data_IF_329169350319
#
_entry.id   IF_329169350319
#
_cell.length_a   1.000
_cell.length_b   1.000
_cell.length_c   1.000
_cell.angle_alpha   90.00
_cell.angle_beta   90.00
_cell.angle_gamma   90.00
#
_symmetry.space_group_name_H-M   'P 1'
#
loop_
_entity.id
_entity.type
_entity.pdbx_description
1 polymer ?
#
# COMPACT_ATOMS: atom_id res chain seq x y z
N UNK A 1 0.16 -23.86 5.45
CA UNK A 1 -1.21 -23.78 5.53
C UNK A 1 -1.47 -22.42 4.87
N UNK A 2 -2.67 -22.08 4.59
CA UNK A 2 -2.94 -20.86 3.56
C UNK A 2 -4.48 -21.04 3.66
N UNK A 3 -4.86 -19.71 4.36
CA UNK A 3 -6.14 -19.67 4.68
C UNK A 3 -6.58 -18.53 5.16
N UNK A 4 -6.88 -16.89 4.41
CA UNK A 4 -7.55 -15.93 4.39
C UNK A 4 -8.29 -15.12 3.69
N UNK A 5 -9.32 -15.98 3.18
CA UNK A 5 -9.97 -15.63 2.29
C UNK A 5 -10.67 -14.19 2.97
N UNK A 6 -10.62 -12.82 2.55
CA UNK A 6 -11.63 -12.32 3.12
C UNK A 6 -11.72 -11.23 1.87
N UNK A 7 -12.84 -11.87 1.38
CA UNK A 7 -13.76 -10.93 0.15
C UNK A 7 -14.74 -9.87 0.94
N UNK A 8 -14.46 -8.92 0.03
CA UNK A 8 -15.45 -7.94 0.23
C UNK A 8 -14.95 -6.55 0.65
N UNK A 9 -13.88 -6.02 0.45
CA UNK A 9 -13.37 -4.49 0.42
C UNK A 9 -12.42 -4.69 -0.07
N UNK A 10 -12.02 -4.05 -1.59
CA UNK A 10 -10.90 -4.56 -3.04
C UNK A 10 -10.08 -4.82 -1.84
N UNK A 11 -9.36 -5.82 -2.05
CA UNK A 11 -8.37 -6.72 -1.34
C UNK A 11 -6.88 -5.41 -1.71
N UNK A 12 -6.42 -5.48 0.24
CA UNK A 12 -4.51 -4.69 0.01
C UNK A 12 -3.94 -6.04 -0.89
N UNK A 13 -2.96 -5.86 -1.38
CA UNK A 13 -1.77 -6.78 -1.93
C UNK A 13 -0.93 -6.74 -1.34
N UNK A 14 -0.06 -7.63 -0.69
CA UNK A 14 1.10 -7.80 0.08
C UNK A 14 1.90 -7.73 -1.15
N UNK A 15 3.01 -7.13 -1.04
CA UNK A 15 4.38 -7.08 -2.08
C UNK A 15 5.55 -7.48 -1.21
N UNK A 16 5.84 -7.15 -0.07
CA UNK A 16 6.87 -7.14 0.90
C UNK A 16 6.04 -7.59 2.42
N UNK A 17 6.80 -9.17 2.97
CA UNK A 17 6.64 -9.35 4.27
C UNK A 17 7.68 -8.77 5.03
N UNK A 18 7.90 -8.50 5.29
CA UNK A 18 9.55 -7.59 6.05
C UNK A 18 8.91 -7.50 7.41
N UNK A 19 7.42 -6.54 7.69
CA UNK A 19 6.63 -5.91 8.60
C UNK A 19 5.62 -6.69 9.21
N UNK A 20 5.57 -8.07 8.72
CA UNK A 20 4.22 -8.95 8.53
C UNK A 20 3.07 -8.46 7.72
N UNK A 21 2.14 -8.90 7.72
CA UNK A 21 0.59 -9.20 6.85
C UNK A 21 0.20 -8.10 7.52
N UNK A 22 -0.84 -7.50 7.02
CA UNK A 22 -1.87 -6.63 7.12
C UNK A 22 -2.90 -6.11 6.00
N UNK A 23 -3.93 -6.08 6.65
CA UNK A 23 -5.15 -5.47 4.85
C UNK A 23 -5.96 -4.28 5.08
N UNK A 24 -6.66 -3.68 4.14
CA UNK A 24 -7.02 -2.25 4.19
C UNK A 24 -8.18 -2.23 5.41
N UNK A 25 -8.83 -3.22 6.11
CA UNK A 25 -9.55 -3.12 7.34
C UNK A 25 -8.52 -2.38 8.38
N UNK A 26 -7.36 -3.05 8.70
CA UNK A 26 -6.04 -2.67 9.58
C UNK A 26 -5.70 -1.06 9.59
N UNK A 27 -5.72 -0.73 8.28
CA UNK A 27 -5.75 0.70 7.26
C UNK A 27 -6.72 1.77 8.18
N UNK A 28 -7.84 1.05 7.53
CA UNK A 28 -9.18 1.87 7.75
C UNK A 28 -8.89 2.16 9.40
N UNK A 29 -8.82 1.40 10.17
CA UNK A 29 -9.14 1.71 12.10
C UNK A 29 -7.76 2.29 12.50
N UNK A 30 -6.74 2.15 11.23
CA UNK A 30 -5.62 2.80 12.48
C UNK A 30 -5.79 4.62 12.30
N UNK A 31 -4.99 5.01 13.49
CA UNK A 31 -4.64 6.65 13.18
C UNK A 31 -4.26 7.26 12.25
N UNK A 32 -4.70 8.04 11.91
CA UNK A 32 -4.30 8.73 10.69
C UNK A 32 -3.68 10.02 10.31
N UNK A 33 -2.82 10.43 10.36
CA UNK A 33 -2.15 11.85 10.11
C UNK A 33 -2.00 12.47 8.55
N UNK A 34 -2.36 13.38 8.05
CA UNK A 34 -2.24 14.05 6.77
C UNK A 34 -0.49 14.03 6.74
N UNK A 35 0.14 13.63 6.15
CA UNK A 35 1.76 14.12 5.35
C UNK A 35 1.66 15.39 4.46
N UNK A 36 0.91 15.28 3.34
CA UNK A 36 1.21 16.61 2.55
C UNK A 36 0.25 15.50 1.56
N UNK A 37 0.01 16.44 0.42
CA UNK A 37 -0.41 16.80 -0.83
C UNK A 37 0.61 17.11 -1.83
N UNK A 38 0.96 16.59 -3.16
CA UNK A 38 1.69 16.54 -4.16
C UNK A 38 1.37 16.50 -5.23
N UNK A 39 1.87 16.17 -6.58
CA UNK A 39 1.52 16.26 -8.13
C UNK A 39 0.84 14.39 -8.33
N UNK A 40 1.81 14.03 -7.63
CA UNK A 40 1.52 12.55 -7.54
C UNK A 40 0.08 12.18 -6.67
N UNK A 41 -0.15 13.15 -5.79
CA UNK A 41 -1.23 12.92 -4.93
C UNK A 41 -1.33 12.81 -3.75
N UNK A 42 -2.18 12.48 -2.72
CA UNK A 42 -1.50 12.77 -1.28
C UNK A 42 -1.45 11.87 -0.67
N UNK A 43 -0.56 12.00 0.49
CA UNK A 43 0.16 10.82 1.43
C UNK A 43 -0.76 11.55 2.50
N UNK A 44 -0.90 9.67 3.46
CA UNK A 44 -1.11 9.64 4.87
C UNK A 44 -0.33 9.15 5.84
N UNK A 45 0.15 9.13 6.81
CA UNK A 45 0.31 7.90 7.77
C UNK A 45 -0.41 7.29 8.58
N UNK A 46 -0.18 6.54 8.44
CA UNK A 46 -1.33 5.11 9.17
C UNK A 46 -0.87 4.66 10.89
N UNK A 47 -0.87 5.20 12.02
CA UNK A 47 -0.23 3.95 12.91
C UNK A 47 -1.49 2.84 13.30
N UNK A 48 -1.06 1.52 13.09
CA UNK A 48 -1.78 0.64 13.18
C UNK A 48 -2.00 0.03 14.99
N UNK A 49 -2.51 -0.58 15.05
CA UNK A 49 -2.79 -1.51 16.69
C UNK A 49 -1.76 -2.39 16.71
N UNK A 50 -1.09 -2.55 15.50
CA UNK A 50 0.20 -3.63 15.87
C UNK A 50 1.49 -2.95 16.13
N UNK A 51 1.68 -1.62 16.10
CA UNK A 51 2.48 -0.69 16.35
C UNK A 51 2.97 -0.21 14.61
N UNK A 52 2.80 -1.00 13.94
CA UNK A 52 3.46 -1.18 12.81
C UNK A 52 2.66 0.59 12.24
N UNK A 53 3.79 1.66 11.80
CA UNK A 53 3.36 2.48 11.34
C UNK A 53 4.03 2.87 10.12
N UNK A 54 2.55 2.83 9.15
CA UNK A 54 2.87 2.99 7.06
C UNK A 54 2.68 4.66 6.83
N UNK A 55 3.11 4.23 5.81
CA UNK A 55 2.43 5.84 4.80
C UNK A 55 1.91 5.20 3.31
N UNK A 56 0.59 5.72 3.87
CA UNK A 56 0.04 5.62 2.29
C UNK A 56 -0.79 6.35 1.38
N UNK A 57 0.16 6.08 0.15
CA UNK A 57 0.35 6.80 -1.01
C UNK A 57 -1.34 7.15 -1.63
N UNK A 58 -1.58 7.67 -1.63
CA UNK A 58 -3.74 7.54 -2.85
C UNK A 58 -2.49 8.25 -3.67
N UNK A 59 -2.40 7.59 -5.08
CA UNK A 59 -2.18 8.27 -6.59
C UNK A 59 -3.51 8.73 -7.63
N UNK A 60 -2.91 9.95 -7.66
CA UNK A 60 -4.20 10.46 -8.28
C UNK A 60 -4.32 10.43 -9.66
N UNK A 61 -2.66 10.56 -10.75
CA UNK A 61 -2.65 10.59 -11.93
C UNK A 61 -2.48 9.16 -12.54
N UNK A 62 -2.90 7.87 -12.02
CA UNK A 62 -2.43 6.69 -12.34
C UNK A 62 -3.96 5.75 -12.93
N UNK A 63 -4.58 6.80 -13.35
CA UNK A 63 -6.06 6.25 -13.93
C UNK A 63 -5.98 5.47 -15.12
N UNK A 64 -4.84 6.02 -15.86
CA UNK A 64 -4.97 5.14 -17.13
C UNK A 64 -3.91 4.29 -17.53
N UNK A 65 -3.36 3.54 -16.37
CA UNK A 65 -2.75 2.24 -16.18
C UNK A 65 -3.92 1.22 -16.02
N UNK A 66 -3.73 -0.02 -16.71
CA UNK A 66 -5.00 -1.18 -16.25
C UNK A 66 -4.29 -1.96 -14.92
N UNK A 67 -5.35 -2.79 -14.44
CA UNK A 67 -4.82 -3.41 -13.33
C UNK A 67 -3.36 -4.12 -13.50
N UNK A 68 -3.82 -4.85 -14.50
CA UNK A 68 -2.89 -6.40 -14.95
C UNK A 68 -1.01 -5.62 -15.01
N UNK A 69 -1.03 -4.44 -15.69
CA UNK A 69 0.22 -3.62 -16.13
C UNK A 69 0.60 -2.71 -14.52
N UNK A 70 -0.70 -2.15 -13.37
CA UNK A 70 0.04 -2.24 -12.50
C UNK A 70 0.55 -3.28 -11.42
N UNK A 71 -0.15 -4.38 -11.34
CA UNK A 71 0.11 -5.25 -10.58
C UNK A 71 1.54 -5.87 -10.75
N UNK A 72 2.19 -6.14 -12.22
CA UNK A 72 3.12 -6.47 -12.48
C UNK A 72 4.08 -5.51 -11.81
N UNK A 73 4.19 -4.55 -12.43
CA UNK A 73 5.36 -3.25 -11.42
C UNK A 73 5.35 -3.35 -10.36
N UNK A 74 4.27 -3.19 -9.70
CA UNK A 74 4.30 -3.23 -8.09
C UNK A 74 4.97 -4.34 -7.34
N UNK A 75 4.47 -5.65 -8.36
CA UNK A 75 5.22 -7.32 -7.83
C UNK A 75 7.15 -7.00 -8.17
N UNK A 76 7.17 -6.00 -9.30
CA UNK A 76 8.51 -5.87 -9.38
C UNK A 76 9.15 -4.94 -8.66
N UNK A 77 8.80 -3.71 -8.00
CA UNK A 77 8.83 -2.91 -7.17
C UNK A 77 9.19 -3.70 -6.10
N UNK A 78 8.31 -4.48 -5.55
CA UNK A 78 8.01 -5.12 -4.03
C UNK A 78 9.31 -5.89 -4.03
N UNK A 79 10.21 -6.45 -5.46
CA UNK A 79 11.62 -7.34 -5.34
C UNK A 79 12.52 -6.53 -4.97
N UNK A 80 12.53 -5.73 -5.22
CA UNK A 80 14.03 -4.55 -5.39
C UNK A 80 14.38 -4.42 -3.69
N UNK A 81 16.11 -4.86 -3.54
CA UNK A 81 16.15 -4.81 -1.99
C UNK A 81 17.48 -3.98 -2.17
N UNK A 82 17.62 -2.67 -1.99
CA UNK A 82 18.90 -1.59 -2.39
C UNK A 82 18.42 -0.68 -0.82
N UNK A 83 19.51 -0.65 0.59
CA UNK A 83 20.07 0.40 1.15
C UNK A 83 19.51 1.58 1.21
N UNK A 84 19.46 2.31 0.19
CA UNK A 84 18.48 3.61 -0.22
C UNK A 84 17.12 3.51 -1.26
N UNK A 85 16.44 2.31 -1.07
CA UNK A 85 14.94 2.35 -1.85
C UNK A 85 14.31 2.14 -0.60
N UNK A 86 13.38 2.65 -0.40
CA UNK A 86 12.13 2.01 0.57
C UNK A 86 11.24 1.02 -0.32
N UNK A 87 11.11 -0.09 -0.25
CA UNK A 87 10.32 -1.33 -1.03
C UNK A 87 8.81 -0.96 -0.46
N UNK A 88 7.87 -0.98 -1.16
CA UNK A 88 6.27 -1.30 -0.87
C UNK A 88 5.87 -2.17 0.00
N UNK A 89 5.35 -2.01 1.18
CA UNK A 89 5.04 -3.00 1.65
C UNK A 89 3.63 -4.22 0.81
N UNK A 90 2.66 -3.01 -0.14
CA UNK A 90 1.81 -3.08 -0.52
C UNK A 90 0.78 -2.23 -0.97
N UNK A 91 0.11 -2.44 -1.97
CA UNK A 91 -0.74 -1.80 -2.51
C UNK A 91 -2.46 -1.83 -2.96
N UNK A 92 -2.89 -1.34 -3.40
CA UNK A 92 -4.06 -1.32 -3.44
C UNK A 92 -4.66 -0.92 -5.14
N UNK A 93 -5.55 -1.54 -6.15
CA UNK A 93 -5.95 -1.42 -7.36
C UNK A 93 -7.47 -1.04 -7.08
N UNK A 94 -7.77 -0.17 -7.79
CA UNK A 94 -9.52 0.17 -8.14
C UNK A 94 -9.01 1.12 -9.31
N UNK A 95 -10.42 1.20 -10.42
CA UNK A 95 -9.78 1.68 -11.63
C UNK A 95 -9.48 3.56 -11.34
N UNK A 96 -10.25 3.94 -10.43
CA UNK A 96 -10.09 5.69 -10.07
C UNK A 96 -9.21 5.63 -8.96
N UNK A 97 -8.45 4.65 -8.23
CA UNK A 97 -7.86 4.53 -7.19
C UNK A 97 -6.73 3.50 -6.79
N UNK A 98 -5.87 4.19 -6.56
CA UNK A 98 -4.57 3.66 -6.50
C UNK A 98 -3.87 4.17 -4.81
N UNK A 99 -3.40 2.91 -3.97
CA UNK A 99 -2.51 3.07 -2.77
C UNK A 99 -1.33 2.52 -3.38
N UNK A 100 -0.64 2.56 -2.36
CA UNK A 100 1.03 2.74 -2.04
C UNK A 100 1.23 2.42 -1.04
N UNK A 101 1.81 1.40 -0.31
CA UNK A 101 1.85 1.31 1.03
C UNK A 101 3.42 1.26 1.37
N UNK A 102 3.77 1.91 2.11
CA UNK A 102 4.97 1.60 2.89
C UNK A 102 5.37 2.00 4.01
N UNK A 103 6.40 1.49 4.70
CA UNK A 103 7.23 1.42 6.15
C UNK A 103 7.25 3.08 6.81
N UNK A 104 6.82 3.99 7.61
CA UNK A 104 7.32 5.15 7.87
C UNK A 104 8.56 4.91 8.41
N UNK A 105 9.55 5.83 8.44
CA UNK A 105 10.24 5.91 9.34
C UNK A 105 10.83 6.65 10.22
#
# INVERSE_FOLDING_TARGET
>A
MGGGNRNGIGDLVMVNDEKGAFGLQDLMKAAAEVLGNGGLGSAYKAAMASGLSVVVKRMREMNKIGKDVFDAEMRQFGRIRHPNILTPLAYHYRREEKLFVTEYM
#
